data_IF_992162053730
#
_entry.id   IF_992162053730
#
_cell.length_a   1.000
_cell.length_b   1.000
_cell.length_c   1.000
_cell.angle_alpha   90.00
_cell.angle_beta   90.00
_cell.angle_gamma   90.00
#
_symmetry.space_group_name_H-M   'P 1'
#
loop_
_entity.id
_entity.type
_entity.pdbx_description
1 polymer ?
#
# COMPACT_ATOMS: atom_id res chain seq x y z
N UNK A 1 30.74 46.10 -14.17
CA UNK A 1 31.27 44.90 -15.04
C UNK A 1 31.66 43.62 -14.64
N UNK A 2 31.06 42.63 -14.37
CA UNK A 2 30.26 41.73 -14.78
C UNK A 2 29.38 40.48 -14.02
N UNK A 3 28.57 40.07 -13.86
CA UNK A 3 28.25 38.74 -13.67
C UNK A 3 28.86 37.59 -14.47
N UNK A 4 29.38 36.61 -14.01
CA UNK A 4 28.92 34.84 -14.47
C UNK A 4 28.90 34.24 -13.71
N UNK A 5 27.22 34.47 -12.82
CA UNK A 5 27.42 32.94 -12.65
C UNK A 5 28.16 31.62 -13.39
N UNK A 6 28.31 30.73 -12.43
CA UNK A 6 29.33 29.52 -12.80
C UNK A 6 28.25 28.51 -13.00
N UNK A 7 27.70 28.30 -14.30
CA UNK A 7 26.42 27.73 -15.03
C UNK A 7 26.90 25.89 -14.48
N UNK A 8 26.50 25.60 -13.19
CA UNK A 8 26.03 24.28 -12.52
C UNK A 8 25.61 23.50 -13.98
N UNK A 9 26.13 22.80 -14.97
CA UNK A 9 26.04 22.24 -15.75
C UNK A 9 24.34 20.81 -15.80
N UNK A 10 22.94 21.05 -15.70
CA UNK A 10 22.31 20.15 -15.21
C UNK A 10 22.92 18.71 -15.72
N UNK A 11 23.65 17.80 -15.34
CA UNK A 11 24.07 16.57 -15.51
C UNK A 11 22.29 15.60 -15.58
N UNK A 12 22.13 15.49 -16.82
CA UNK A 12 20.81 14.09 -17.13
C UNK A 12 20.98 13.28 -16.30
N UNK A 13 19.94 13.24 -14.85
CA UNK A 13 20.01 12.10 -14.78
C UNK A 13 19.37 11.26 -14.81
N UNK A 14 20.33 9.93 -15.67
CA UNK A 14 20.14 8.70 -15.87
C UNK A 14 19.52 8.08 -15.34
N UNK A 15 17.88 6.85 -15.54
CA UNK A 15 17.33 6.48 -14.68
C UNK A 15 17.63 5.27 -14.46
N UNK A 16 18.73 4.88 -13.46
CA UNK A 16 18.54 4.32 -12.01
C UNK A 16 19.35 3.09 -12.26
N UNK A 17 20.37 2.85 -11.68
CA UNK A 17 21.02 1.57 -11.21
C UNK A 17 21.73 2.53 -9.32
N UNK A 18 21.17 1.94 -8.32
CA UNK A 18 21.46 2.32 -7.36
C UNK A 18 21.86 0.76 -6.72
N UNK A 19 22.39 0.12 -5.98
CA UNK A 19 22.55 -0.89 -5.51
C UNK A 19 21.26 -1.80 -4.46
N UNK A 20 20.29 -2.10 -4.96
CA UNK A 20 19.25 -2.13 -4.01
C UNK A 20 18.00 -2.64 -4.73
N UNK A 21 17.76 -2.02 -6.07
CA UNK A 21 17.09 -2.04 -7.30
C UNK A 21 17.00 -3.71 -7.83
N UNK A 22 16.54 -4.84 -6.84
CA UNK A 22 15.88 -5.56 -7.93
C UNK A 22 14.93 -5.58 -8.91
N UNK A 23 15.82 -5.61 -9.87
CA UNK A 23 14.77 -5.29 -11.07
C UNK A 23 14.14 -7.00 -11.30
N UNK A 24 13.33 -7.28 -10.13
CA UNK A 24 11.95 -8.63 -10.68
C UNK A 24 11.07 -7.82 -9.70
N UNK A 25 10.15 -7.23 -10.30
CA UNK A 25 8.52 -7.54 -9.87
C UNK A 25 8.39 -8.79 -10.52
N UNK A 26 8.58 -9.72 -9.01
CA UNK A 26 7.91 -11.10 -9.04
C UNK A 26 6.96 -11.14 -10.02
N UNK A 27 6.78 -11.73 -11.11
CA UNK A 27 5.64 -12.35 -11.86
C UNK A 27 5.03 -13.20 -10.85
N UNK A 28 3.81 -13.32 -10.84
CA UNK A 28 3.08 -14.23 -9.97
C UNK A 28 2.92 -14.01 -8.89
N UNK A 29 2.70 -13.29 -8.18
CA UNK A 29 3.41 -12.13 -7.02
C UNK A 29 1.72 -12.63 -5.84
N UNK A 30 1.08 -12.08 -6.38
CA UNK A 30 -0.49 -12.42 -6.07
C UNK A 30 -1.28 -13.61 -6.88
N UNK A 31 -0.55 -14.89 -7.77
CA UNK A 31 -1.54 -15.65 -8.29
C UNK A 31 -2.57 -16.67 -7.22
N UNK A 32 -2.05 -16.75 -6.08
CA UNK A 32 -2.98 -17.71 -5.65
C UNK A 32 -3.93 -17.16 -4.70
N UNK A 33 -3.95 -15.90 -4.32
CA UNK A 33 -4.79 -14.59 -3.71
C UNK A 33 -5.54 -14.34 -4.65
N UNK A 34 -5.46 -13.91 -5.80
CA UNK A 34 -6.19 -13.40 -6.48
C UNK A 34 -7.14 -14.27 -7.44
N UNK A 35 -6.61 -15.59 -7.55
CA UNK A 35 -7.86 -16.74 -7.93
C UNK A 35 -8.90 -16.41 -6.93
N UNK A 36 -8.75 -16.57 -5.47
CA UNK A 36 -9.92 -16.63 -4.71
C UNK A 36 -10.79 -15.38 -4.78
N UNK A 37 -9.95 -14.30 -5.14
CA UNK A 37 -10.24 -13.02 -4.97
C UNK A 37 -11.29 -13.00 -5.83
N UNK A 38 -10.97 -13.17 -7.40
CA UNK A 38 -11.95 -13.34 -8.82
C UNK A 38 -13.20 -14.31 -8.48
N UNK A 39 -12.75 -15.40 -7.98
CA UNK A 39 -13.79 -15.77 -7.75
C UNK A 39 -15.06 -15.66 -6.65
N UNK A 40 -14.70 -15.07 -5.98
CA UNK A 40 -15.24 -14.05 -4.53
C UNK A 40 -15.78 -12.69 -4.99
N UNK A 41 -15.47 -12.33 -6.14
CA UNK A 41 -16.04 -11.19 -7.01
C UNK A 41 -16.82 -11.61 -8.78
N UNK A 42 -17.19 -12.74 -8.22
CA UNK A 42 -18.19 -13.39 -9.31
C UNK A 42 -17.50 -14.25 -10.79
N UNK A 43 -16.45 -14.45 -11.03
CA UNK A 43 -15.63 -15.22 -11.89
C UNK A 43 -15.88 -16.68 -11.73
N UNK A 44 -15.23 -17.68 -12.48
CA UNK A 44 -14.93 -19.20 -11.99
C UNK A 44 -14.73 -19.50 -11.24
N UNK A 45 -14.50 -20.96 -10.80
CA UNK A 45 -13.88 -21.04 -9.54
C UNK A 45 -12.18 -21.35 -9.97
N UNK A 46 -12.06 -21.35 -11.13
CA UNK A 46 -10.78 -22.07 -12.07
C UNK A 46 -10.86 -21.02 -13.40
N UNK A 47 -10.25 -19.38 -13.05
CA UNK A 47 -9.70 -18.38 -14.02
C UNK A 47 -8.58 -18.96 -14.49
N UNK A 48 -8.81 -18.38 -16.16
CA UNK A 48 -8.06 -18.60 -16.99
C UNK A 48 -6.36 -18.17 -16.67
N UNK A 49 -5.44 -18.81 -16.80
CA UNK A 49 -3.98 -18.50 -16.16
C UNK A 49 -3.77 -16.87 -16.94
N UNK A 50 -3.82 -16.55 -17.90
CA UNK A 50 -3.48 -15.26 -18.48
C UNK A 50 -4.66 -14.42 -18.06
N UNK A 51 -5.42 -14.58 -17.66
CA UNK A 51 -6.36 -13.36 -16.83
C UNK A 51 -5.59 -13.32 -15.67
N UNK A 52 -5.55 -14.19 -14.59
CA UNK A 52 -4.59 -14.02 -13.58
C UNK A 52 -3.25 -13.47 -13.94
N UNK A 53 -2.66 -13.92 -14.61
CA UNK A 53 -1.61 -12.85 -14.76
C UNK A 53 -1.91 -11.34 -15.15
N UNK A 54 -2.71 -11.04 -16.44
CA UNK A 54 -3.43 -9.12 -16.35
C UNK A 54 -3.57 -8.97 -15.08
N UNK A 55 -4.27 -9.54 -14.19
CA UNK A 55 -5.08 -9.60 -12.57
C UNK A 55 -3.78 -8.82 -11.75
N UNK A 56 -2.97 -9.46 -11.76
CA UNK A 56 -1.52 -9.46 -11.32
C UNK A 56 -0.42 -8.14 -11.57
N UNK A 57 -0.36 -7.95 -12.78
CA UNK A 57 0.18 -6.78 -13.41
C UNK A 57 -0.64 -5.59 -12.80
N UNK A 58 -2.47 -5.93 -13.01
CA UNK A 58 -3.34 -4.10 -13.11
C UNK A 58 -3.17 -4.26 -11.38
N UNK A 59 -2.92 -5.15 -10.43
CA UNK A 59 -2.63 -4.76 -9.14
C UNK A 59 -1.42 -4.18 -8.59
N UNK A 60 -0.49 -4.57 -8.88
CA UNK A 60 0.78 -4.13 -9.14
C UNK A 60 1.13 -2.97 -9.16
N UNK A 61 0.42 -2.13 -10.35
CA UNK A 61 0.36 -0.90 -10.72
C UNK A 61 -0.24 -0.14 -10.34
N UNK A 62 -1.90 -0.75 -9.45
CA UNK A 62 -2.86 -0.06 -8.96
C UNK A 62 -1.60 0.13 -7.60
N UNK A 63 -1.03 -0.44 -6.64
CA UNK A 63 -0.33 -0.21 -5.78
C UNK A 63 0.67 0.58 -5.91
N UNK A 64 1.16 0.66 -6.65
CA UNK A 64 2.27 1.38 -7.25
C UNK A 64 2.17 2.63 -6.96
N UNK A 65 1.21 2.78 -7.66
CA UNK A 65 0.73 4.46 -7.99
C UNK A 65 0.12 4.69 -6.81
N UNK A 66 -0.78 4.54 -6.24
CA UNK A 66 -1.27 4.75 -5.11
C UNK A 66 -0.37 5.11 -3.77
N UNK A 67 0.23 4.38 -4.39
CA UNK A 67 1.95 4.86 -2.96
C UNK A 67 2.57 5.87 -3.63
N UNK A 68 2.65 5.83 -4.85
CA UNK A 68 3.35 6.72 -5.37
C UNK A 68 2.87 8.25 -5.05
N UNK A 69 1.25 8.46 -5.20
CA UNK A 69 0.26 9.52 -4.96
C UNK A 69 0.44 10.01 -3.67
N UNK A 70 0.57 9.04 -2.53
CA UNK A 70 0.80 9.67 -1.17
C UNK A 70 1.84 9.51 -0.95
N UNK A 71 3.08 9.47 -1.58
CA UNK A 71 4.05 9.76 -1.67
C UNK A 71 4.30 11.29 -1.46
N UNK A 72 4.33 11.81 -2.82
CA UNK A 72 3.44 13.08 -3.06
C UNK A 72 3.24 13.95 -2.38
N UNK A 73 2.12 13.18 -1.43
CA UNK A 73 1.01 13.81 -0.15
C UNK A 73 1.91 14.70 0.78
N UNK A 74 3.23 13.16 1.13
CA UNK A 74 3.73 13.12 2.18
C UNK A 74 5.32 13.57 2.27
N UNK A 75 5.60 14.28 1.00
CA UNK A 75 6.44 14.78 0.26
C UNK A 75 7.22 15.83 1.42
N UNK A 76 6.62 16.55 1.76
CA UNK A 76 7.08 17.72 2.87
C UNK A 76 7.76 16.88 4.19
N UNK A 77 6.95 16.02 4.63
CA UNK A 77 6.84 15.51 5.32
C UNK A 77 8.19 14.11 6.01
N UNK A 78 8.26 13.91 4.30
CA UNK A 78 9.41 12.79 4.38
C UNK A 78 9.26 10.96 4.65
N UNK A 79 7.73 10.89 5.18
CA UNK A 79 6.79 9.70 5.75
C UNK A 79 6.08 9.44 5.44
N UNK A 80 5.12 8.46 5.08
CA UNK A 80 4.07 8.40 4.37
C UNK A 80 3.00 7.64 5.57
N UNK A 81 1.88 8.25 5.79
CA UNK A 81 0.82 7.95 6.68
C UNK A 81 -0.55 7.11 6.40
N UNK A 82 -1.31 7.32 7.49
CA UNK A 82 -2.76 6.66 6.57
C UNK A 82 -2.88 7.77 6.10
N UNK A 83 -3.58 9.06 6.64
CA UNK A 83 -3.95 10.33 6.36
C UNK A 83 -3.41 10.65 4.93
N UNK A 84 -2.25 10.28 4.59
CA UNK A 84 -1.83 10.71 2.93
C UNK A 84 -2.87 9.71 2.44
N UNK A 85 -2.99 8.17 2.15
CA UNK A 85 -3.92 7.54 1.79
C UNK A 85 -5.20 8.20 1.77
N UNK A 86 -5.69 8.43 2.73
CA UNK A 86 -7.19 9.24 2.58
C UNK A 86 -7.34 10.08 2.01
N UNK A 87 -6.28 11.01 2.31
CA UNK A 87 -6.03 12.24 1.07
C UNK A 87 -6.20 11.81 -0.34
N UNK A 88 -5.98 11.13 -0.98
CA UNK A 88 -5.60 10.58 -1.97
C UNK A 88 -6.82 9.98 -2.38
N UNK A 89 -7.45 9.56 -1.70
CA UNK A 89 -9.18 8.82 -2.02
C UNK A 89 -10.42 9.48 -1.83
N UNK A 90 -9.87 11.01 -1.12
CA UNK A 90 -10.77 12.00 -1.10
C UNK A 90 -12.08 12.48 -1.71
N UNK A 91 -11.79 12.01 -3.30
CA UNK A 91 -12.97 11.92 -4.65
C UNK A 91 -14.05 10.88 -4.55
N UNK A 92 -13.08 9.72 -3.52
CA UNK A 92 -13.85 8.55 -4.23
C UNK A 92 -14.81 8.03 -2.42
N UNK A 93 -15.98 8.18 -2.53
CA UNK A 93 -16.54 8.28 -0.85
C UNK A 93 -16.57 6.66 -0.80
N UNK A 94 -16.52 5.81 -2.03
CA UNK A 94 -17.23 4.20 -1.10
C UNK A 94 -15.92 3.83 -1.10
N UNK A 95 -14.78 4.18 -1.48
CA UNK A 95 -13.45 3.72 -1.07
C UNK A 95 -13.08 4.64 0.39
N UNK A 96 -13.02 5.43 0.22
CA UNK A 96 -12.86 6.33 1.83
C UNK A 96 -13.54 5.81 2.82
N UNK A 97 -15.11 5.64 2.62
CA UNK A 97 -16.14 5.01 3.89
C UNK A 97 -15.44 3.51 4.39
N UNK A 98 -15.16 2.86 3.19
CA UNK A 98 -14.13 1.24 2.99
C UNK A 98 -12.95 1.40 3.78
N UNK A 99 -12.41 2.23 3.63
CA UNK A 99 -10.86 2.71 4.53
C UNK A 99 -11.39 2.58 6.17
N UNK A 100 -12.05 3.96 6.69
CA UNK A 100 -12.16 4.19 7.52
C UNK A 100 -12.94 2.76 8.35
N UNK A 101 -13.76 2.54 8.05
CA UNK A 101 -15.23 1.04 8.62
C UNK A 101 -13.40 0.28 8.85
N UNK A 102 -12.61 -0.11 7.74
CA UNK A 102 -11.77 -1.32 8.17
C UNK A 102 -10.68 -0.78 9.07
N UNK A 103 -10.18 0.16 9.41
CA UNK A 103 -9.56 1.36 10.31
C UNK A 103 -10.47 1.04 11.73
N UNK A 104 -11.75 1.52 11.27
CA UNK A 104 -12.35 1.32 12.85
C UNK A 104 -12.05 0.15 13.68
N UNK A 105 -12.78 -1.04 12.40
CA UNK A 105 -12.92 -2.49 12.99
C UNK A 105 -11.54 -2.88 13.61
N UNK A 106 -10.30 -2.78 12.85
CA UNK A 106 -8.98 -2.98 13.28
C UNK A 106 -8.96 -2.31 14.98
N UNK A 107 -9.24 -1.56 14.47
CA UNK A 107 -9.12 -0.86 16.59
C UNK A 107 -10.08 -1.24 17.58
N UNK A 108 -11.28 -1.89 17.16
CA UNK A 108 -12.24 -2.71 18.03
C UNK A 108 -11.50 -3.56 18.22
N UNK A 109 -11.19 -4.67 17.19
CA UNK A 109 -10.60 -5.77 17.35
C UNK A 109 -9.00 -5.91 18.18
N UNK A 110 -8.44 -5.01 18.01
CA UNK A 110 -6.65 -4.69 18.78
C UNK A 110 -7.20 -4.75 20.83
N UNK A 111 -8.38 -3.56 20.32
CA UNK A 111 -9.30 -3.16 22.14
C UNK A 111 -9.69 -4.26 22.76
N UNK A 112 -9.98 -5.30 22.11
CA UNK A 112 -10.77 -6.41 22.63
C UNK A 112 -9.90 -7.41 23.03
N UNK A 113 -9.05 -7.85 22.19
CA UNK A 113 -7.27 -8.65 22.22
C UNK A 113 -6.90 -8.16 23.89
N UNK A 114 -6.60 -6.85 24.07
CA UNK A 114 -5.73 -6.02 24.96
C UNK A 114 -6.94 -6.29 26.57
N UNK A 115 -8.33 -6.45 26.11
CA UNK A 115 -9.09 -6.62 27.25
C UNK A 115 -9.04 -7.76 27.50
N UNK A 116 -8.94 -8.99 27.58
CA UNK A 116 -8.40 -10.30 27.44
C UNK A 116 -6.92 -10.41 28.10
N UNK A 117 -6.07 -9.96 27.58
CA UNK A 117 -4.74 -9.77 27.97
C UNK A 117 -4.31 -9.55 29.32
N UNK A 118 -4.88 -8.31 29.69
CA UNK A 118 -5.13 -7.76 30.66
C UNK A 118 -5.81 -8.58 31.65
N UNK A 119 -6.88 -9.14 31.52
CA UNK A 119 -7.56 -10.33 32.35
C UNK A 119 -7.03 -11.58 32.55
N UNK A 120 -6.24 -11.97 32.07
CA UNK A 120 -5.40 -13.22 31.90
C UNK A 120 -4.04 -13.01 33.16
N UNK A 121 -3.78 -11.37 32.84
CA UNK A 121 -2.61 -11.17 33.75
C UNK A 121 -3.50 -11.14 35.40
N UNK A 122 -4.54 -10.35 35.55
CA UNK A 122 -5.13 -10.28 36.91
C UNK A 122 -5.72 -11.41 37.51
N UNK A 123 -5.98 -12.51 36.64
CA UNK A 123 -6.18 -13.92 37.41
C UNK A 123 -4.77 -14.46 37.73
N UNK A 124 -3.87 -14.52 37.11
CA UNK A 124 -2.67 -15.22 37.29
C UNK A 124 -1.65 -14.73 38.50
N UNK A 125 -2.18 -13.14 38.53
CA UNK A 125 -1.54 -12.71 39.64
C UNK A 125 -2.62 -12.91 41.31
N UNK A 126 -3.45 -13.43 41.18
CA UNK A 126 -4.63 -13.61 42.32
C UNK A 126 -4.23 -15.01 42.85
N UNK A 127 -4.01 -16.07 41.83
CA UNK A 127 -3.68 -17.61 42.81
C UNK A 127 -2.38 -17.03 43.12
#
# INVERSE_FOLDING_TARGET
>A
MSDAKEAKELKEREPGIGPGRRKTVRKGMFSRDLKLLMYGFGDVANPAADSIAVMDDLVIDYITEMCQKASGVAENRGKVRVEDFKFVLRKDAKKLARVEELLYMSEDIRRAKQLFEEKEMEAEDAV
#
